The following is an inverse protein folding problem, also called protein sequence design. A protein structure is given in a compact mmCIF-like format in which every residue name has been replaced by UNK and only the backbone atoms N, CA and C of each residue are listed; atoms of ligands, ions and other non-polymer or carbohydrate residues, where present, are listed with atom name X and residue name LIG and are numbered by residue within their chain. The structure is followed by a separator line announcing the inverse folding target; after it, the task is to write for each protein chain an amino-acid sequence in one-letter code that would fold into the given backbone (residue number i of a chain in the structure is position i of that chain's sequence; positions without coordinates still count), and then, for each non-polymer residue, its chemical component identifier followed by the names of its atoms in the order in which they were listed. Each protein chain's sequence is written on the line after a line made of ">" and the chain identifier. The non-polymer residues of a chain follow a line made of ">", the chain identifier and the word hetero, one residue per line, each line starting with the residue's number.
data_IF_756569792173
#
_entry.id   IF_756569792173
#
_cell.length_a   1.000
_cell.length_b   1.000
_cell.length_c   1.000
_cell.angle_alpha   90.00
_cell.angle_beta   90.00
_cell.angle_gamma   90.00
#
_symmetry.space_group_name_H-M   'P 1'
#
loop_
_entity.id
_entity.type
_entity.pdbx_description
1 polymer ?
#
# COMPACT_ATOMS: atom_id res chain seq x y z
N UNK A 1 5.83 9.80 9.51
CA UNK A 1 5.00 8.11 8.69
C UNK A 1 6.41 7.59 8.22
N UNK A 2 5.72 6.22 9.02
CA UNK A 2 6.83 5.20 8.21
C UNK A 2 6.39 4.65 7.21
N UNK A 3 7.46 4.39 6.49
CA UNK A 3 6.96 3.66 5.05
C UNK A 3 6.09 2.22 4.91
N UNK A 4 5.21 2.41 3.87
CA UNK A 4 4.79 1.12 4.12
C UNK A 4 4.17 0.97 2.21
N UNK A 5 4.05 -0.34 1.88
CA UNK A 5 4.30 -0.84 0.23
C UNK A 5 2.76 -0.46 0.07
N UNK A 6 1.45 -1.14 0.52
CA UNK A 6 0.21 -0.42 0.17
C UNK A 6 0.38 1.03 0.04
N UNK A 7 0.40 1.92 0.50
CA UNK A 7 0.46 3.76 0.46
C UNK A 7 1.24 3.87 -0.95
N UNK A 8 2.54 2.81 -0.87
CA UNK A 8 3.25 3.28 -2.03
C UNK A 8 2.60 2.74 -3.18
N UNK A 9 1.61 1.83 -2.74
CA UNK A 9 1.52 1.09 -4.69
C UNK A 9 -0.10 2.07 -4.74
N UNK A 10 -0.94 2.61 -3.57
CA UNK A 10 -1.52 3.92 -3.87
C UNK A 10 -1.17 4.94 -4.78
N UNK A 11 0.25 5.65 -4.11
CA UNK A 11 0.72 6.97 -4.65
C UNK A 11 1.42 6.41 -6.26
N UNK A 12 1.39 5.14 -6.08
CA UNK A 12 1.45 4.40 -7.60
C UNK A 12 0.93 4.60 -8.82
N UNK A 13 -0.31 4.43 -7.98
CA UNK A 13 -1.39 4.11 -8.60
C UNK A 13 -2.39 5.32 -9.47
N UNK A 14 -2.17 6.00 -7.95
CA UNK A 14 -2.51 7.61 -8.43
C UNK A 14 -1.83 8.39 -9.82
N UNK A 15 -0.56 7.87 -9.83
CA UNK A 15 0.24 8.17 -10.28
C UNK A 15 -0.25 7.79 -12.07
N UNK A 16 -0.68 6.78 -12.14
CA UNK A 16 -0.95 6.10 -13.56
C UNK A 16 -1.91 6.19 -14.41
N UNK A 17 -2.70 7.05 -12.76
CA UNK A 17 -4.56 7.17 -13.30
C UNK A 17 -4.00 8.76 -13.71
N UNK A 18 -2.96 9.58 -13.77
CA UNK A 18 -2.95 11.01 -14.08
C UNK A 18 -2.12 10.85 -15.36
N UNK A 19 -1.33 9.85 -15.68
CA UNK A 19 -0.24 9.61 -17.27
C UNK A 19 -1.42 8.82 -17.98
N UNK A 20 -1.46 9.78 -19.24
CA UNK A 20 -2.26 9.81 -20.51
C UNK A 20 -1.75 8.30 -21.45
N UNK A 21 -2.04 7.82 -21.83
CA UNK A 21 -1.62 6.77 -22.98
C UNK A 21 -2.98 6.63 -23.63
N UNK A 22 -2.62 7.57 -25.06
CA UNK A 22 -3.65 7.77 -26.15
C UNK A 22 -4.99 8.68 -25.51
N UNK A 23 -6.15 8.11 -25.47
CA UNK A 23 -7.37 8.41 -24.94
C UNK A 23 -8.16 7.63 -23.44
N UNK A 24 -6.97 6.95 -23.04
CA UNK A 24 -7.17 6.33 -21.66
C UNK A 24 -6.38 6.92 -20.92
N UNK A 25 -6.01 6.44 -19.76
CA UNK A 25 -5.23 6.10 -18.41
C UNK A 25 -3.82 5.27 -18.73
N UNK A 26 -3.28 5.13 -18.32
CA UNK A 26 -2.33 3.90 -17.98
C UNK A 26 -2.94 3.19 -17.27
N UNK A 27 -3.80 3.35 -16.14
CA UNK A 27 -4.50 2.22 -15.46
C UNK A 27 -5.70 1.91 -16.03
N UNK A 28 -6.03 3.18 -16.57
CA UNK A 28 -7.40 2.26 -17.42
C UNK A 28 -6.83 1.18 -18.57
N UNK A 29 -6.01 1.13 -19.08
CA UNK A 29 -5.52 0.32 -19.85
C UNK A 29 -5.15 -0.97 -19.31
N UNK A 30 -4.20 -1.19 -17.88
CA UNK A 30 -3.90 -1.61 -17.00
C UNK A 30 -5.47 -2.71 -16.69
N UNK A 31 -6.27 -2.43 -15.45
CA UNK A 31 -7.48 -2.65 -15.84
C UNK A 31 -7.90 -3.37 -16.20
N UNK A 32 -7.98 -2.90 -18.37
CA UNK A 32 -8.99 -3.29 -19.36
C UNK A 32 -8.30 -4.45 -19.92
N UNK A 33 -6.67 -5.39 -18.71
CA UNK A 33 -5.88 -6.24 -19.03
C UNK A 33 -6.61 -7.28 -18.52
N UNK A 34 -7.26 -7.20 -17.01
CA UNK A 34 -7.99 -7.94 -16.06
C UNK A 34 -8.74 -9.09 -16.85
N UNK A 35 -9.53 -8.19 -17.51
CA UNK A 35 -10.60 -9.08 -18.23
C UNK A 35 -10.01 -9.53 -19.10
N UNK A 36 -8.47 -10.11 -19.83
CA UNK A 36 -8.15 -10.49 -20.77
C UNK A 36 -7.08 -11.45 -20.62
N UNK A 37 -7.69 -13.27 -20.81
CA UNK A 37 -6.91 -14.13 -20.79
C UNK A 37 -5.11 -13.91 -21.69
N UNK A 38 -4.60 -13.72 -20.44
CA UNK A 38 -2.48 -13.52 -21.15
C UNK A 38 -1.87 -13.12 -19.75
N UNK A 39 -0.80 -12.66 -20.56
CA UNK A 39 0.14 -12.10 -19.67
C UNK A 39 -0.15 -10.60 -19.59
N UNK A 40 0.33 -9.99 -18.72
CA UNK A 40 0.13 -8.85 -18.46
C UNK A 40 1.12 -7.79 -19.57
N UNK A 41 0.83 -6.56 -20.24
CA UNK A 41 1.73 -6.66 -21.30
C UNK A 41 3.10 -5.35 -20.56
N UNK A 42 4.21 -6.15 -20.90
CA UNK A 42 5.54 -5.49 -20.45
C UNK A 42 5.20 -4.08 -20.47
N UNK A 43 4.77 -3.19 -21.24
CA UNK A 43 5.44 -1.62 -21.30
C UNK A 43 4.29 -1.26 -19.82
N UNK A 44 3.15 -1.70 -19.73
CA UNK A 44 2.55 -0.99 -18.61
C UNK A 44 3.33 -2.02 -17.34
N UNK A 45 4.08 -3.20 -17.11
CA UNK A 45 4.77 -3.53 -15.67
C UNK A 45 5.91 -2.41 -15.63
N UNK A 46 6.35 -2.15 -16.66
CA UNK A 46 7.52 -1.26 -16.57
C UNK A 46 7.09 0.36 -16.15
N UNK A 47 5.97 0.54 -16.40
CA UNK A 47 5.43 2.18 -16.24
C UNK A 47 5.11 1.99 -14.65
N UNK A 48 4.80 1.21 -13.91
CA UNK A 48 4.40 0.85 -12.37
C UNK A 48 5.85 0.77 -12.00
N UNK A 49 6.86 -0.35 -12.02
CA UNK A 49 8.23 -0.31 -12.13
C UNK A 49 9.02 1.30 -11.80
N UNK A 50 8.98 2.04 -13.01
CA UNK A 50 9.23 3.42 -13.11
C UNK A 50 8.79 3.84 -11.90
N UNK A 51 7.56 4.35 -11.83
CA UNK A 51 6.62 5.12 -10.59
C UNK A 51 6.99 4.51 -9.21
N UNK A 52 7.29 3.41 -9.15
CA UNK A 52 7.89 2.88 -7.86
C UNK A 52 9.41 3.12 -7.43
N UNK A 53 10.22 3.42 -8.37
CA UNK A 53 11.40 3.95 -8.51
C UNK A 53 11.17 5.03 -8.14
N UNK A 54 10.43 5.85 -8.88
CA UNK A 54 10.77 7.56 -8.39
C UNK A 54 10.11 8.24 -7.00
N UNK A 55 8.95 7.15 -6.29
CA UNK A 55 8.09 6.76 -5.05
C UNK A 55 9.43 6.29 -4.21
N UNK A 56 10.28 5.53 -4.52
CA UNK A 56 11.57 5.16 -3.65
C UNK A 56 12.51 5.91 -3.14
N UNK A 57 12.89 6.65 -4.80
CA UNK A 57 14.35 7.53 -4.23
C UNK A 57 14.01 8.81 -3.42
N UNK A 58 13.16 9.59 -2.76
CA UNK A 58 13.22 10.22 -1.45
C UNK A 58 13.71 9.70 -0.29
N UNK A 59 13.41 8.78 -0.08
CA UNK A 59 13.51 7.73 1.19
C UNK A 59 15.22 6.98 1.11
N UNK A 60 15.17 7.54 2.82
CA UNK A 60 16.92 7.32 3.06
C UNK A 60 16.68 5.87 3.31
N UNK A 61 17.94 5.19 3.44
CA UNK A 61 18.23 3.61 3.17
C UNK A 61 17.91 3.13 4.82
N UNK A 62 18.03 3.81 5.41
CA UNK A 62 17.44 2.92 6.77
C UNK A 62 15.62 2.89 6.89
N UNK A 63 15.15 3.81 5.85
CA UNK A 63 13.58 4.01 5.80
C UNK A 63 13.28 2.87 4.64
N UNK A 64 14.23 2.68 3.68
CA UNK A 64 14.18 1.71 2.60
C UNK A 64 14.03 0.28 3.37
N UNK A 65 15.58 -0.15 4.46
CA UNK A 65 16.04 -1.53 4.55
C UNK A 65 14.51 -2.05 6.05
N UNK A 66 14.34 -1.16 6.35
CA UNK A 66 12.59 -1.15 7.75
C UNK A 66 11.46 -1.83 6.66
N UNK A 67 11.67 -0.83 5.54
CA UNK A 67 10.57 -1.26 4.85
C UNK A 67 10.64 -3.06 4.10
N UNK A 68 11.74 -2.91 3.89
CA UNK A 68 12.51 -4.44 2.98
C UNK A 68 12.17 -5.37 3.84
N UNK A 69 12.42 -5.28 5.16
CA UNK A 69 11.74 -5.91 6.34
C UNK A 69 10.56 -6.72 6.43
N UNK A 70 9.52 -5.77 5.98
CA UNK A 70 7.95 -5.91 5.54
C UNK A 70 7.94 -7.03 4.38
N UNK A 71 8.85 -6.72 3.85
CA UNK A 71 8.39 -8.01 2.35
C UNK A 71 8.38 -9.41 2.64
N UNK A 72 7.74 -10.06 1.59
CA UNK A 72 8.06 -11.16 1.42
C UNK A 72 9.69 -11.96 0.94
N UNK A 73 10.11 -11.12 0.63
CA UNK A 73 11.93 -11.56 0.23
C UNK A 73 12.69 -11.09 1.29
N UNK A 74 12.38 -10.71 2.33
CA UNK A 74 13.03 -10.62 3.86
C UNK A 74 12.38 -11.62 4.54
N UNK A 75 11.35 -12.10 3.97
CA UNK A 75 10.93 -13.24 5.39
C UNK A 75 11.41 -14.26 4.33
N UNK A 76 11.43 -14.75 3.09
CA UNK A 76 12.35 -15.81 2.86
C UNK A 76 13.85 -16.00 2.76
N UNK A 77 14.29 -14.49 3.06
CA UNK A 77 15.66 -14.37 3.28
C UNK A 77 16.60 -14.80 4.60
N UNK A 78 17.46 -15.01 4.79
CA UNK A 78 18.58 -15.18 5.65
C UNK A 78 19.39 -14.29 6.34
N UNK A 79 19.99 -13.22 5.20
CA UNK A 79 19.75 -12.08 5.29
C UNK A 79 19.30 -11.03 6.22
N UNK A 80 20.51 -10.57 6.74
CA UNK A 80 19.83 -9.36 8.25
C UNK A 80 19.28 -8.03 7.69
N UNK A 81 18.71 -7.30 7.81
CA UNK A 81 18.51 -6.06 7.03
C UNK A 81 19.75 -4.86 7.06
N UNK A 82 20.37 -5.21 7.64
CA UNK A 82 21.67 -4.21 7.61
C UNK A 82 22.90 -5.08 6.78
N UNK A 83 22.74 -6.47 6.44
CA UNK A 83 23.65 -6.46 5.53
C UNK A 83 23.18 -6.36 3.59
N UNK A 84 22.18 -6.32 3.68
CA UNK A 84 21.50 -6.30 2.44
C UNK A 84 22.12 -5.44 1.42
N UNK A 85 22.44 -5.33 0.22
CA UNK A 85 22.36 -4.03 -0.28
C UNK A 85 21.66 -3.51 -1.22
N UNK A 86 21.47 -2.18 -0.72
CA UNK A 86 20.21 -1.01 -0.59
C UNK A 86 19.46 -1.31 -2.26
N UNK A 87 20.35 -1.44 -3.33
CA UNK A 87 19.75 -1.57 -4.47
C UNK A 87 18.78 -3.30 -4.59
N UNK A 88 19.37 -4.00 -3.91
CA UNK A 88 18.71 -5.16 -3.69
C UNK A 88 17.40 -5.28 -2.92
N UNK A 89 17.49 -4.35 -2.41
CA UNK A 89 16.41 -4.01 -1.02
C UNK A 89 15.41 -3.27 -1.79
N UNK A 90 15.85 -2.14 -2.42
CA UNK A 90 15.01 -1.72 -3.26
C UNK A 90 14.33 -2.23 -4.78
N UNK A 91 15.08 -3.43 -5.40
CA UNK A 91 14.19 -4.20 -6.01
C UNK A 91 13.11 -5.14 -5.42
N UNK A 92 13.25 -5.65 -4.22
CA UNK A 92 12.40 -6.77 -3.65
C UNK A 92 11.32 -5.14 -3.29
N UNK A 93 11.57 -4.07 -2.93
CA UNK A 93 10.41 -3.16 -2.72
C UNK A 93 9.72 -3.16 -3.82
N UNK A 94 10.55 -2.94 -5.03
CA UNK A 94 9.35 -2.15 -6.18
C UNK A 94 9.18 -4.04 -6.84
N UNK A 95 9.47 -4.79 -6.62
CA UNK A 95 8.59 -6.32 -7.29
C UNK A 95 7.39 -6.55 -6.15
N UNK A 96 7.44 -6.36 -4.83
CA UNK A 96 6.47 -6.12 -4.05
C UNK A 96 5.15 -4.84 -4.38
N UNK A 97 5.59 -3.58 -4.37
CA UNK A 97 4.37 -2.45 -5.37
C UNK A 97 4.13 -3.10 -6.14
N UNK A 98 4.88 -3.95 -7.76
CA UNK A 98 4.41 -4.18 -8.82
C UNK A 98 3.22 -5.56 -8.82
N UNK A 99 3.53 -5.79 -7.71
CA UNK A 99 2.38 -6.84 -7.51
C UNK A 99 1.06 -6.70 -6.35
N UNK A 100 1.78 -6.05 -5.68
CA UNK A 100 0.20 -5.10 -5.17
C UNK A 100 -0.69 -4.04 -6.02
N UNK A 101 0.37 -3.38 -7.31
CA UNK A 101 -0.87 -2.73 -8.12
C UNK A 101 -1.56 -3.34 -9.33
N UNK A 102 -0.80 -4.86 -9.17
CA UNK A 102 -1.63 -5.95 -9.92
C UNK A 102 -3.35 -6.89 -9.27
N UNK A 103 -2.28 -6.43 -8.31
CA UNK A 103 -4.04 -7.47 -6.98
C UNK A 103 -4.62 -6.20 -7.35
N UNK A 104 -4.33 -4.97 -7.21
CA UNK A 104 -5.76 -4.08 -7.39
C UNK A 104 -6.40 -3.24 -8.05
N UNK A 105 -5.82 -3.86 -9.27
CA UNK A 105 -6.01 -4.01 -11.24
C UNK A 105 -7.28 -4.88 -11.27
N UNK A 106 -6.43 -6.17 -10.58
CA UNK A 106 -7.67 -7.14 -10.42
C UNK A 106 -8.57 -7.23 -9.48
N UNK A 107 -9.65 -6.57 -9.60
CA UNK A 107 -10.83 -6.62 -8.89
C UNK A 107 -11.86 -7.91 -8.75
N UNK A 108 -11.16 -8.69 -9.12
CA UNK A 108 -11.63 -10.11 -8.62
C UNK A 108 -10.67 -10.73 -7.41
N UNK A 109 -10.07 -9.98 -6.71
CA UNK A 109 -10.07 -10.41 -5.28
C UNK A 109 -10.62 -9.60 -4.69
N UNK A 110 -11.65 -8.64 -4.41
CA UNK A 110 -12.41 -7.78 -3.88
C UNK A 110 -13.68 -8.27 -2.73
N UNK A 111 -13.86 -9.30 -3.18
CA UNK A 111 -14.93 -9.88 -2.29
C UNK A 111 -14.86 -11.43 -1.43
N UNK A 112 -13.67 -11.28 -0.94
CA UNK A 112 -13.04 -12.15 0.19
C UNK A 112 -12.43 -10.84 0.88
N UNK A 113 -13.07 -10.32 2.25
CA UNK A 113 -12.57 -10.19 3.51
C UNK A 113 -11.42 -9.87 3.54
N UNK A 114 -10.60 -8.51 2.95
CA UNK A 114 -10.01 -7.66 3.99
C UNK A 114 -10.26 -7.06 4.69
N UNK A 115 -10.15 -7.01 6.13
CA UNK A 115 -10.39 -6.12 7.13
C UNK A 115 -9.83 -4.73 7.19
N UNK A 116 -10.72 -4.12 6.77
CA UNK A 116 -10.52 -2.48 7.05
C UNK A 116 -10.55 -2.18 8.07
N UNK A 117 -9.41 -2.71 9.00
CA UNK A 117 -9.86 -1.79 10.50
C UNK A 117 -9.01 -0.34 10.24
N UNK A 118 -9.77 0.10 9.59
CA UNK A 118 -9.00 1.74 9.82
C UNK A 118 -10.08 1.88 11.16
N UNK A 119 -9.08 1.59 12.22
CA UNK A 119 -9.79 2.61 13.47
C UNK A 119 -9.23 4.12 13.51
N UNK A 120 -9.48 5.07 13.59
CA UNK A 120 -9.93 6.15 14.34
C UNK A 120 -10.63 7.15 13.39
N UNK A 121 -11.33 7.31 13.59
CA UNK A 121 -12.53 8.39 13.58
C UNK A 121 -12.21 9.06 15.28
N UNK A 122 -11.34 9.90 15.11
CA UNK A 122 -11.38 10.67 15.94
C UNK A 122 -12.66 11.73 15.83
N UNK A 123 -13.95 11.14 16.40
CA UNK A 123 -14.77 12.45 17.33
C UNK A 123 -15.82 11.85 17.55
N UNK A 124 -16.04 12.62 18.82
CA UNK A 124 -17.24 12.75 19.99
C UNK A 124 -17.04 11.53 21.47
N UNK A 125 -16.05 12.19 22.35
CA UNK A 125 -16.41 12.12 23.37
C UNK A 125 -17.60 12.81 23.92
N UNK A 126 -18.29 11.71 24.41
CA UNK A 126 -20.04 12.04 24.79
C UNK A 126 -19.76 12.20 26.40
N UNK A 127 -20.03 13.63 26.42
CA UNK A 127 -20.50 13.58 27.64
C UNK A 127 -22.06 13.31 28.47
N UNK A 128 -21.51 11.95 28.75
CA UNK A 128 -22.42 11.28 29.49
C UNK A 128 -22.59 11.95 30.49
N UNK A 129 -23.41 13.25 31.08
CA UNK A 129 -24.05 13.51 32.09
C UNK A 129 -25.09 12.92 32.95
N UNK A 130 -24.09 11.97 33.20
CA UNK A 130 -25.09 10.69 34.31
C UNK A 130 -25.17 11.39 35.78
N UNK A 131 -26.53 12.02 35.67
CA UNK A 131 -27.66 11.77 37.07
C UNK A 131 -27.39 11.05 38.20
N UNK A 132 -26.79 11.24 39.04
CA UNK A 132 -26.72 10.26 40.46
C UNK A 132 -27.90 11.22 41.40
N UNK A 133 -29.19 10.83 41.21
CA UNK A 133 -29.85 11.15 42.72
C UNK A 133 -29.35 10.27 43.18
N UNK A 134 -29.00 10.65 44.43
CA UNK A 134 -29.05 10.53 45.76
C UNK A 134 -29.68 11.12 46.84
N UNK A 135 -30.61 9.99 47.04
CA UNK A 135 -31.75 10.38 48.22
C UNK A 135 -31.24 9.19 49.64
N UNK A 136 -30.94 10.83 50.47
CA UNK A 136 -31.54 10.19 51.86
C UNK A 136 -30.68 9.86 53.08
N UNK A 137 -30.04 10.84 53.70
CA UNK A 137 -30.45 10.57 55.58
C UNK A 137 -29.07 10.81 56.41
N UNK A 138 -29.46 11.64 57.86
CA UNK A 138 -28.86 11.32 58.90
C UNK A 138 -27.17 11.12 58.90
N UNK A 139 -26.72 12.76 59.60
CA UNK A 139 -26.62 12.45 60.79
C UNK A 139 -26.64 14.68 61.72
#
# INVERSE_FOLDING_TARGET
>A
MKLNINKLADEVIASLKEEKSGSKTVWDELTSQVSQDGTWDQELIDKIEKYAHLKLKPHKENDIRALWESTEAAMDSFEDSDEIEIEKAKADIVEDIVNKVLDKADTSYEDEEYYNEFDEDEDEMEDFGFKFDDEKDDF
#
